data_IF_886377935556
#
_entry.id   IF_886377935556
#
_cell.length_a   1.000
_cell.length_b   1.000
_cell.length_c   1.000
_cell.angle_alpha   90.00
_cell.angle_beta   90.00
_cell.angle_gamma   90.00
#
_symmetry.space_group_name_H-M   'P 1'
#
loop_
_entity.id
_entity.type
_entity.pdbx_description
1 polymer ?
#
# COMPACT_ATOMS: atom_id res chain seq x y z
N UNK A 1 6.62 -30.57 21.44
CA UNK A 1 5.15 -30.16 20.85
C UNK A 1 5.15 -28.81 20.38
N UNK A 2 5.64 -27.52 21.22
CA UNK A 2 5.36 -25.91 21.06
C UNK A 2 6.25 -25.85 19.68
N UNK A 3 7.58 -26.50 19.02
CA UNK A 3 7.94 -26.01 18.39
C UNK A 3 7.61 -25.86 17.04
N UNK A 4 6.66 -26.96 16.89
CA UNK A 4 5.73 -27.10 15.66
C UNK A 4 5.17 -26.18 15.30
N UNK A 5 4.16 -25.84 16.49
CA UNK A 5 3.03 -25.13 16.42
C UNK A 5 3.61 -23.78 15.79
N UNK A 6 5.14 -23.41 16.68
CA UNK A 6 5.48 -21.97 15.80
C UNK A 6 5.91 -21.62 14.66
N UNK A 7 6.53 -22.99 14.15
CA UNK A 7 6.74 -22.98 12.80
C UNK A 7 5.45 -23.15 12.11
N UNK A 8 4.86 -23.81 12.54
CA UNK A 8 3.40 -23.78 11.50
C UNK A 8 2.91 -22.32 11.39
N UNK A 9 2.31 -21.29 12.27
CA UNK A 9 2.07 -20.39 12.31
C UNK A 9 3.17 -19.27 11.58
N UNK A 10 4.39 -19.68 11.86
CA UNK A 10 5.49 -18.76 11.00
C UNK A 10 5.01 -18.96 9.91
N UNK A 11 4.78 -20.15 8.92
CA UNK A 11 4.44 -20.88 7.85
C UNK A 11 3.03 -19.90 6.99
N UNK A 12 2.00 -19.94 8.05
CA UNK A 12 0.85 -19.67 7.98
C UNK A 12 1.11 -18.02 7.66
N UNK A 13 1.69 -17.15 8.25
CA UNK A 13 1.91 -16.06 8.18
C UNK A 13 2.34 -15.48 7.40
N UNK A 14 3.71 -16.12 6.78
CA UNK A 14 5.00 -16.13 5.65
C UNK A 14 3.71 -16.02 4.66
N UNK A 15 3.29 -16.98 4.37
CA UNK A 15 2.43 -17.73 3.22
C UNK A 15 1.30 -16.95 2.95
N UNK A 16 0.12 -15.93 4.03
CA UNK A 16 -0.31 -15.19 3.41
C UNK A 16 -0.31 -13.86 2.80
N UNK A 17 0.67 -13.55 3.57
CA UNK A 17 1.39 -12.38 3.21
C UNK A 17 2.25 -12.39 1.60
N UNK A 18 2.89 -13.33 1.38
CA UNK A 18 3.15 -13.34 -0.02
C UNK A 18 1.67 -13.54 -0.74
N UNK A 19 1.07 -14.64 -0.45
CA UNK A 19 -0.47 -14.49 -1.09
C UNK A 19 -1.23 -13.40 -1.06
N UNK A 20 -1.43 -12.32 -0.27
CA UNK A 20 -1.75 -10.98 -0.41
C UNK A 20 -1.02 -10.13 -1.53
N UNK A 21 0.39 -10.49 -1.20
CA UNK A 21 1.27 -9.36 -2.21
C UNK A 21 1.03 -9.91 -3.94
N UNK A 22 0.86 -10.95 -3.63
CA UNK A 22 0.67 -11.54 -4.91
C UNK A 22 -0.10 -11.54 -5.97
N UNK A 23 -1.41 -11.48 -5.14
CA UNK A 23 -3.08 -11.27 -5.52
C UNK A 23 -2.74 -9.85 -6.08
N UNK A 24 -2.24 -8.92 -5.49
CA UNK A 24 -2.24 -7.25 -5.83
C UNK A 24 -1.61 -6.84 -7.03
N UNK A 25 -0.57 -7.74 -7.35
CA UNK A 25 0.13 -7.73 -8.35
C UNK A 25 -0.45 -7.80 -9.66
N UNK A 26 -1.19 -8.65 -10.18
CA UNK A 26 -2.11 -9.44 -10.87
C UNK A 26 -3.27 -8.54 -11.52
N UNK A 27 -3.53 -8.06 -10.38
CA UNK A 27 -4.61 -6.89 -10.82
C UNK A 27 -4.12 -5.26 -11.64
N UNK A 28 -2.93 -5.25 -11.20
CA UNK A 28 -2.11 -3.94 -11.83
C UNK A 28 -1.55 -4.13 -13.37
N UNK A 29 -1.41 -5.12 -13.78
CA UNK A 29 -0.90 -5.50 -15.23
C UNK A 29 -1.84 -4.68 -16.51
N UNK A 30 -2.74 -3.74 -15.88
CA UNK A 30 -3.41 -2.87 -17.49
C UNK A 30 -3.35 -1.71 -17.29
N UNK A 31 -1.78 -1.40 -18.44
CA UNK A 31 -1.21 -0.32 -18.48
C UNK A 31 -2.06 0.21 -19.47
N UNK A 32 -2.80 -0.31 -20.14
CA UNK A 32 -3.44 0.31 -21.00
C UNK A 32 -5.36 1.33 -20.63
N UNK A 33 -5.25 0.87 -19.29
CA UNK A 33 -6.65 1.79 -19.09
C UNK A 33 -6.32 2.71 -18.31
N UNK A 34 -4.47 3.31 -17.83
CA UNK A 34 -4.60 4.35 -17.37
C UNK A 34 -4.80 5.68 -18.25
N UNK A 35 -4.28 5.64 -19.76
CA UNK A 35 -4.25 6.88 -20.41
C UNK A 35 -5.75 7.18 -20.65
N UNK A 36 -6.86 6.12 -20.47
CA UNK A 36 -8.08 6.16 -20.99
C UNK A 36 -8.88 6.68 -19.32
N UNK A 37 -8.21 6.62 -18.85
CA UNK A 37 -8.81 7.34 -16.89
C UNK A 37 -8.41 8.39 -17.22
N UNK A 38 -7.06 8.69 -17.36
CA UNK A 38 -6.69 10.16 -17.46
C UNK A 38 -7.59 11.12 -18.02
N UNK A 39 -7.32 10.52 -19.62
CA UNK A 39 -8.55 11.14 -20.75
C UNK A 39 -10.28 11.35 -19.82
N UNK A 40 -10.74 10.46 -19.36
CA UNK A 40 -12.14 10.71 -18.80
C UNK A 40 -11.78 11.87 -17.16
N UNK A 41 -10.59 11.54 -16.44
CA UNK A 41 -11.13 12.18 -15.32
C UNK A 41 -10.63 14.11 -15.53
N UNK A 42 -10.07 14.13 -17.31
CA UNK A 42 -10.25 15.47 -17.51
C UNK A 42 -10.66 15.81 -17.91
N UNK A 43 -11.96 15.32 -18.37
CA UNK A 43 -12.83 15.54 -18.55
C UNK A 43 -14.13 15.92 -17.56
N UNK A 44 -14.23 14.86 -16.43
CA UNK A 44 -14.50 15.32 -15.25
C UNK A 44 -14.54 16.37 -14.61
N UNK A 45 -12.59 16.85 -14.57
CA UNK A 45 -12.33 18.11 -13.65
C UNK A 45 -12.67 19.51 -14.81
N UNK A 46 -13.15 19.67 -16.20
CA UNK A 46 -13.33 20.40 -17.02
C UNK A 46 -14.92 20.69 -16.45
N UNK A 47 -15.54 19.61 -16.14
CA UNK A 47 -17.22 19.45 -16.58
C UNK A 47 -17.67 20.00 -15.04
N UNK A 48 -17.64 19.54 -13.84
CA UNK A 48 -17.64 19.20 -12.26
C UNK A 48 -16.50 21.12 -11.73
N UNK A 49 -15.47 21.73 -12.23
CA UNK A 49 -15.00 22.39 -11.85
C UNK A 49 -14.59 23.09 -10.69
N UNK A 50 -14.56 21.81 -9.85
CA UNK A 50 -14.18 21.82 -8.81
C UNK A 50 -13.34 22.25 -7.71
N UNK A 51 -11.89 22.66 -8.59
CA UNK A 51 -10.45 23.12 -8.33
C UNK A 51 -10.42 23.83 -9.49
N UNK A 52 -10.29 25.32 -9.27
CA UNK A 52 -9.80 26.35 -9.74
C UNK A 52 -8.32 26.29 -10.64
N UNK A 53 -7.77 25.98 -9.75
CA UNK A 53 -6.09 25.17 -10.14
C UNK A 53 -5.79 24.89 -11.40
N UNK A 54 -6.62 23.18 -11.44
CA UNK A 54 -6.59 22.10 -11.93
C UNK A 54 -7.20 22.77 -13.23
N UNK A 55 -8.70 23.51 -13.36
CA UNK A 55 -9.26 23.84 -14.40
C UNK A 55 -8.36 24.71 -14.76
N UNK A 56 -7.75 25.39 -14.61
CA UNK A 56 -6.65 26.43 -15.12
C UNK A 56 -5.73 25.89 -15.85
N UNK A 57 -4.82 24.81 -15.82
CA UNK A 57 -4.04 24.15 -16.21
C UNK A 57 -4.57 24.03 -17.76
N UNK A 58 -3.55 24.01 -18.92
CA UNK A 58 -3.46 23.26 -19.88
C UNK A 58 -4.10 21.58 -20.11
N UNK A 59 -4.59 20.96 -21.15
CA UNK A 59 -4.78 19.27 -21.23
C UNK A 59 -3.79 18.81 -20.71
N UNK A 60 -2.70 19.31 -21.68
CA UNK A 60 -1.23 18.54 -21.66
C UNK A 60 -0.55 18.52 -20.31
N UNK A 61 -0.91 19.74 -19.33
CA UNK A 61 -0.13 19.56 -18.41
C UNK A 61 -0.58 19.09 -17.35
N UNK A 62 -2.54 18.95 -17.55
CA UNK A 62 -2.81 17.98 -16.70
C UNK A 62 -3.02 17.16 -16.79
N UNK A 63 -2.83 16.54 -17.78
CA UNK A 63 -2.54 14.92 -18.56
C UNK A 63 -1.08 14.52 -17.49
N UNK A 64 0.05 15.46 -18.02
CA UNK A 64 0.95 15.39 -17.49
C UNK A 64 1.20 15.09 -15.86
N UNK A 65 0.30 15.76 -15.28
CA UNK A 65 0.40 16.01 -13.47
C UNK A 65 -0.49 14.57 -13.14
N UNK A 66 -1.14 13.98 -13.79
CA UNK A 66 -2.07 13.24 -13.55
C UNK A 66 -1.68 11.65 -13.94
N UNK A 67 -0.51 11.81 -15.14
CA UNK A 67 -0.39 10.52 -15.09
C UNK A 67 1.00 10.48 -14.52
N UNK A 68 1.61 11.39 -14.20
CA UNK A 68 2.75 12.08 -13.01
C UNK A 68 2.50 11.53 -11.60
N UNK A 69 0.82 11.78 -11.09
CA UNK A 69 0.47 11.49 -10.00
C UNK A 69 -0.19 10.36 -9.95
N UNK A 70 -0.53 9.03 -10.86
CA UNK A 70 -0.71 7.77 -10.83
C UNK A 70 0.91 7.08 -10.77
N UNK A 71 1.53 7.27 -11.59
CA UNK A 71 2.54 6.49 -11.42
C UNK A 71 3.21 6.99 -9.91
N UNK A 72 3.70 8.22 -9.55
CA UNK A 72 4.02 7.94 -8.16
C UNK A 72 3.52 7.65 -7.04
N UNK A 73 2.18 7.47 -7.02
CA UNK A 73 0.81 6.69 -6.43
C UNK A 73 1.63 5.21 -6.57
N UNK A 74 1.81 4.43 -7.41
CA UNK A 74 1.68 3.15 -7.63
C UNK A 74 3.52 2.61 -7.41
N UNK A 75 4.54 3.73 -7.12
CA UNK A 75 5.45 3.67 -6.74
C UNK A 75 5.68 3.86 -5.39
N UNK A 76 5.02 4.72 -4.79
CA UNK A 76 4.80 4.60 -3.12
C UNK A 76 4.22 3.52 -2.84
N UNK A 77 2.96 3.18 -3.54
CA UNK A 77 2.32 1.86 -2.72
C UNK A 77 2.83 0.41 -3.07
N UNK A 78 3.98 0.11 -4.03
CA UNK A 78 5.15 -0.80 -3.95
C UNK A 78 6.13 -0.92 -2.84
N UNK A 79 6.30 0.04 -2.69
CA UNK A 79 7.36 1.09 -1.63
C UNK A 79 6.66 0.34 -0.24
N UNK A 80 5.70 0.91 -0.26
CA UNK A 80 4.74 0.60 1.15
C UNK A 80 4.35 -0.90 1.62
N UNK A 81 4.67 -1.76 -0.06
CA UNK A 81 4.14 -3.64 0.25
C UNK A 81 5.60 -3.77 0.72
N UNK A 82 6.61 -3.18 -0.13
CA UNK A 82 8.34 -4.00 0.60
C UNK A 82 8.33 -3.49 2.01
N UNK A 83 8.02 -2.66 3.09
CA UNK A 83 8.32 -1.86 3.60
C UNK A 83 7.65 -3.15 4.86
N UNK A 84 6.05 -2.92 4.41
CA UNK A 84 5.34 -4.00 5.05
C UNK A 84 6.31 -5.65 5.11
N UNK A 85 6.16 -6.31 4.32
CA UNK A 85 7.17 -7.50 4.05
C UNK A 85 8.09 -7.37 5.18
N UNK A 86 8.89 -6.27 4.88
CA UNK A 86 10.12 -6.42 5.41
C UNK A 86 9.97 -6.50 6.79
N UNK A 87 8.46 -5.34 7.47
CA UNK A 87 8.46 -5.57 8.71
C UNK A 87 7.96 -7.22 9.56
N UNK A 88 7.15 -7.59 8.52
CA UNK A 88 6.88 -8.75 9.36
C UNK A 88 7.71 -9.71 9.22
N UNK A 89 8.41 -9.92 8.13
CA UNK A 89 10.07 -11.06 8.82
C UNK A 89 10.56 -10.50 9.74
N UNK A 90 11.10 -9.30 10.33
CA UNK A 90 11.49 -8.36 11.24
C UNK A 90 10.80 -8.43 12.69
N UNK A 91 9.53 -8.89 12.24
CA UNK A 91 8.68 -8.64 13.42
C UNK A 91 8.67 -10.40 13.81
N UNK A 92 8.62 -11.16 13.05
CA UNK A 92 8.67 -12.82 13.29
C UNK A 92 10.02 -13.10 13.67
N UNK A 93 11.37 -12.72 13.35
CA UNK A 93 12.64 -12.94 13.44
C UNK A 93 12.81 -12.43 15.19
N UNK A 94 12.23 -11.30 15.47
CA UNK A 94 11.89 -10.69 16.88
C UNK A 94 11.36 -12.00 17.82
N UNK A 95 9.66 -12.34 17.01
CA UNK A 95 9.01 -12.63 18.22
C UNK A 95 9.72 -14.27 18.28
N UNK A 96 10.39 -14.96 17.37
CA UNK A 96 11.79 -15.92 17.62
C UNK A 96 12.92 -16.23 18.61
N UNK A 97 13.35 -14.77 18.76
CA UNK A 97 14.13 -14.85 19.73
C UNK A 97 13.82 -14.11 20.65
N UNK A 98 12.31 -13.76 20.95
CA UNK A 98 11.84 -13.39 22.39
C UNK A 98 11.38 -15.07 22.98
N UNK A 99 10.60 -16.05 22.09
CA UNK A 99 10.71 -17.12 21.95
C UNK A 99 11.99 -18.47 23.00
N UNK A 100 12.83 -17.66 22.26
CA UNK A 100 14.28 -18.66 23.26
C UNK A 100 14.31 -18.29 24.69
N UNK A 101 14.13 -17.19 25.56
CA UNK A 101 14.03 -16.82 26.77
C UNK A 101 12.57 -17.35 27.75
N UNK A 102 11.42 -16.63 26.85
CA UNK A 102 10.25 -16.50 27.50
C UNK A 102 9.18 -17.65 27.04
N UNK A 103 9.55 -18.12 26.05
CA UNK A 103 8.82 -19.83 25.29
C UNK A 103 7.50 -19.22 24.60
N UNK A 104 6.80 -19.75 24.36
CA UNK A 104 5.57 -19.65 23.51
C UNK A 104 4.79 -18.63 23.96
N UNK A 105 4.57 -17.84 25.18
CA UNK A 105 3.94 -16.70 25.92
C UNK A 105 4.80 -15.36 25.21
N UNK A 106 5.73 -15.25 25.23
CA UNK A 106 6.96 -14.34 24.61
C UNK A 106 6.80 -14.34 23.74
N UNK A 107 6.51 -15.67 23.21
CA UNK A 107 6.17 -15.11 21.40
C UNK A 107 4.95 -14.87 21.08
N UNK A 108 4.00 -15.46 21.62
CA UNK A 108 2.22 -15.09 21.59
C UNK A 108 2.44 -13.02 21.77
N UNK A 109 3.50 -12.70 22.86
CA UNK A 109 3.14 -11.49 22.94
C UNK A 109 3.94 -10.51 22.01
N UNK A 110 4.93 -10.81 21.53
CA UNK A 110 6.09 -10.43 20.38
C UNK A 110 5.55 -10.37 19.50
N UNK A 111 4.35 -10.97 18.35
CA UNK A 111 3.91 -11.30 17.61
C UNK A 111 2.54 -10.36 17.39
N UNK A 112 1.91 -9.94 18.66
CA UNK A 112 1.01 -9.12 19.17
C UNK A 112 1.66 -7.64 19.01
N UNK A 113 2.52 -7.65 19.38
CA UNK A 113 3.00 -6.08 19.12
C UNK A 113 3.76 -5.68 17.90
N UNK A 114 4.41 -6.97 17.18
CA UNK A 114 4.86 -6.64 15.99
C UNK A 114 3.69 -6.42 14.88
N UNK A 115 2.09 -6.83 15.52
CA UNK A 115 1.33 -6.90 13.92
C UNK A 115 0.17 -5.45 14.74
N UNK A 116 0.42 -5.32 15.80
CA UNK A 116 0.28 -3.67 16.53
C UNK A 116 1.09 -2.47 15.45
N UNK A 117 1.89 -2.74 15.33
CA UNK A 117 2.78 -1.57 14.58
C UNK A 117 2.90 -1.81 13.71
N UNK A 118 2.83 -3.40 12.54
CA UNK A 118 2.88 -3.00 11.23
C UNK A 118 0.79 -2.32 10.77
N UNK A 119 0.06 -2.54 11.55
CA UNK A 119 -1.20 -2.31 11.23
C UNK A 119 -0.89 -0.93 11.23
N UNK A 120 -0.15 -0.32 12.26
CA UNK A 120 0.09 1.22 12.62
C UNK A 120 0.83 2.16 11.03
N UNK A 121 1.87 1.41 10.80
CA UNK A 121 2.89 1.78 9.74
C UNK A 121 1.87 1.31 8.60
N UNK A 122 1.16 0.47 8.26
CA UNK A 122 0.14 0.57 7.18
C UNK A 122 -0.39 1.71 7.18
N UNK A 123 -1.20 2.24 8.06
CA UNK A 123 -2.40 2.97 8.02
C UNK A 123 -1.68 4.14 7.78
N UNK A 124 -0.30 4.98 8.13
CA UNK A 124 0.38 5.74 8.26
C UNK A 124 0.81 6.38 7.22
N UNK A 125 1.63 4.79 6.44
CA UNK A 125 1.71 5.00 5.15
C UNK A 125 0.69 5.06 3.99
N UNK A 126 -0.55 4.53 4.33
CA UNK A 126 -2.08 4.72 3.66
C UNK A 126 -1.73 6.17 3.85
N UNK A 127 -2.15 6.91 4.21
CA UNK A 127 -2.57 8.53 4.57
C UNK A 127 -1.75 9.12 4.32
N UNK A 128 0.24 8.76 4.08
CA UNK A 128 1.00 9.54 3.82
C UNK A 128 0.98 9.92 1.92
N UNK A 129 0.32 8.89 2.12
CA UNK A 129 0.43 8.06 -0.05
C UNK A 129 -0.36 9.52 -0.46
N UNK A 130 -2.05 9.51 -0.28
CA UNK A 130 -3.02 10.10 -0.54
C UNK A 130 -3.16 11.43 -0.49
N UNK A 131 -2.66 12.16 0.69
CA UNK A 131 -2.42 13.31 1.31
C UNK A 131 -1.93 14.47 0.30
N UNK A 132 -0.66 14.05 -0.56
CA UNK A 132 0.10 15.06 -1.17
C UNK A 132 -1.43 15.09 -2.83
N UNK A 133 -1.86 14.08 -2.72
CA UNK A 133 -3.07 14.35 -4.01
C UNK A 133 -4.31 14.98 -3.73
N UNK A 134 -4.39 14.77 -2.60
CA UNK A 134 -6.20 15.48 -1.63
C UNK A 134 -5.77 17.11 -1.31
N UNK A 135 -4.58 17.14 -1.02
CA UNK A 135 -4.26 18.55 -1.33
C UNK A 135 -3.72 19.58 -2.49
N UNK A 136 -3.80 19.05 -3.92
CA UNK A 136 -3.93 19.26 -5.27
C UNK A 136 -5.18 19.28 -5.67
N UNK A 137 -6.36 18.69 -4.90
CA UNK A 137 -7.81 18.32 -5.15
C UNK A 137 -7.68 17.18 -6.54
N UNK A 138 -7.09 16.41 -6.09
CA UNK A 138 -6.80 15.30 -7.03
C UNK A 138 -7.40 13.64 -6.33
N UNK A 139 -8.76 13.23 -7.02
CA UNK A 139 -8.99 12.45 -6.29
C UNK A 139 -8.75 10.91 -6.93
N UNK A 140 -8.41 10.19 -5.76
CA UNK A 140 -6.90 8.96 -6.18
C UNK A 140 -8.03 8.29 -6.40
N UNK A 141 -9.12 7.86 -6.22
CA UNK A 141 -9.95 6.85 -6.32
C UNK A 141 -10.21 6.69 -8.35
N UNK A 142 -10.09 7.96 -8.71
CA UNK A 142 -10.53 8.04 -10.06
C UNK A 142 -9.25 7.44 -11.17
N UNK A 143 -7.70 7.81 -10.42
CA UNK A 143 -6.41 6.99 -10.59
C UNK A 143 -6.28 5.81 -10.35
N UNK A 144 -7.05 4.62 -9.43
CA UNK A 144 -6.35 3.43 -9.27
C UNK A 144 -6.45 3.00 -10.06
N UNK A 145 -6.14 1.92 -10.12
CA UNK A 145 -5.91 0.41 -11.25
C UNK A 145 -6.12 -0.25 -10.46
N UNK A 146 -7.42 -1.15 -10.14
CA UNK A 146 -8.14 -2.34 -9.96
C UNK A 146 -7.53 -3.04 -10.92
#
# INVERSE_FOLDING_TARGET
MPIIIEIALALILVGGVVHYMTRSRRLTDRGTMLDRRVDAYIETIRREGTNKELVAMSDSELRDLLQSSAHNLKVQRDRRMYLLFGGVLVGLIGAILVATEEGTRGFGIALLVAAVVLYGMNEFLGRQMVAPLEQKGIDVERLRVE
#
